data_IF_678166264660
#
_entry.id   IF_678166264660
#
_cell.length_a   1.000
_cell.length_b   1.000
_cell.length_c   1.000
_cell.angle_alpha   90.00
_cell.angle_beta   90.00
_cell.angle_gamma   90.00
#
_symmetry.space_group_name_H-M   'P 1'
#
loop_
_entity.id
_entity.type
_entity.pdbx_description
1 polymer ?
#
# COMPACT_ATOMS: atom_id res chain seq x y z
N UNK A 1 -85.24 -8.91 66.76
CA UNK A 1 -85.12 -8.52 68.24
C UNK A 1 -83.52 -8.39 68.98
N UNK A 2 -83.62 -7.91 69.57
CA UNK A 2 -82.04 -8.17 70.69
C UNK A 2 -81.59 -8.81 70.74
N UNK A 3 -80.05 -8.73 70.65
CA UNK A 3 -78.85 -8.29 71.65
C UNK A 3 -77.36 -8.54 71.15
N UNK A 4 -76.03 -7.73 71.47
CA UNK A 4 -75.83 -6.90 72.60
C UNK A 4 -74.47 -6.68 72.08
N UNK A 5 -74.21 -6.02 73.05
CA UNK A 5 -72.17 -5.84 73.13
C UNK A 5 -71.42 -5.85 73.60
N UNK A 6 -69.89 -6.31 73.31
CA UNK A 6 -68.97 -6.15 73.77
C UNK A 6 -67.73 -5.91 72.85
N UNK A 7 -66.80 -4.83 73.32
CA UNK A 7 -65.37 -5.03 72.53
C UNK A 7 -64.39 -5.65 73.64
N UNK A 8 -62.93 -5.64 72.79
CA UNK A 8 -62.15 -6.12 73.30
C UNK A 8 -60.73 -5.24 72.43
N UNK A 9 -59.90 -5.39 73.63
CA UNK A 9 -58.48 -4.63 73.69
C UNK A 9 -57.32 -5.59 73.55
N UNK A 10 -55.90 -4.98 72.71
CA UNK A 10 -54.77 -5.56 72.64
C UNK A 10 -54.45 -5.82 71.15
N UNK A 11 -53.22 -5.63 70.48
CA UNK A 11 -52.04 -4.94 71.11
C UNK A 11 -50.70 -4.81 69.67
N UNK A 12 -50.06 -3.94 70.41
CA UNK A 12 -49.15 -3.65 69.06
C UNK A 12 -47.65 -4.18 69.79
N UNK A 13 -46.71 -4.54 68.57
CA UNK A 13 -45.60 -5.56 69.25
C UNK A 13 -44.55 -5.04 67.98
N UNK A 14 -44.01 -4.54 68.84
CA UNK A 14 -42.82 -3.62 67.84
C UNK A 14 -41.41 -4.98 68.05
N UNK A 15 -40.77 -5.23 66.75
CA UNK A 15 -39.70 -6.29 66.61
C UNK A 15 -38.48 -4.59 65.84
N UNK A 16 -37.31 -4.92 66.31
CA UNK A 16 -36.25 -3.52 65.83
C UNK A 16 -35.60 -4.19 64.59
N UNK A 17 -35.11 -3.55 63.73
CA UNK A 17 -34.95 -4.10 62.51
C UNK A 17 -33.12 -3.63 62.89
N UNK A 18 -32.36 -4.54 62.47
CA UNK A 18 -30.81 -4.31 62.81
C UNK A 18 -30.17 -4.30 61.46
N UNK A 19 -29.85 -3.01 61.18
CA UNK A 19 -29.25 -2.70 59.65
C UNK A 19 -27.57 -3.18 59.82
N UNK A 20 -27.31 -4.40 58.61
CA UNK A 20 -26.36 -4.78 58.43
C UNK A 20 -25.40 -3.95 57.49
N UNK A 21 -24.52 -3.44 57.67
CA UNK A 21 -23.55 -2.73 56.53
C UNK A 21 -22.94 -3.35 56.23
N UNK A 22 -22.92 -4.10 54.87
CA UNK A 22 -22.05 -4.99 54.41
C UNK A 22 -21.15 -3.84 53.49
N UNK A 23 -19.75 -3.89 53.69
CA UNK A 23 -18.97 -3.15 53.47
C UNK A 23 -18.34 -3.76 52.19
N UNK A 24 -18.71 -3.37 50.62
CA UNK A 24 -18.37 -4.03 49.04
C UNK A 24 -17.04 -2.92 49.04
N UNK A 25 -15.64 -3.86 49.58
CA UNK A 25 -14.74 -3.62 48.98
C UNK A 25 -14.60 -3.39 47.40
N UNK A 26 -15.05 -2.45 46.86
CA UNK A 26 -14.70 -2.09 45.44
C UNK A 26 -13.30 -2.18 45.04
N UNK A 27 -12.90 -3.77 44.60
CA UNK A 27 -11.69 -3.86 43.82
C UNK A 27 -11.63 -2.83 42.20
N UNK A 28 -11.21 -2.06 42.79
CA UNK A 28 -10.62 -1.22 40.90
C UNK A 28 -9.78 -1.92 40.23
N UNK A 29 -10.55 -2.04 39.19
CA UNK A 29 -10.09 -3.18 38.40
C UNK A 29 -9.07 -2.06 37.30
N UNK A 30 -8.01 -2.37 37.13
CA UNK A 30 -6.78 -1.62 36.81
C UNK A 30 -7.24 -2.16 35.27
N UNK A 31 -8.03 -1.16 34.30
CA UNK A 31 -8.27 -1.08 33.18
C UNK A 31 -6.73 -0.87 32.71
N UNK A 32 -6.61 -2.00 31.81
CA UNK A 32 -5.64 -2.09 30.69
C UNK A 32 -4.95 -0.61 29.85
N UNK A 33 -4.23 0.17 29.91
CA UNK A 33 -4.06 1.08 28.81
C UNK A 33 -4.84 0.78 27.51
N UNK A 34 -5.81 1.27 27.10
CA UNK A 34 -6.38 1.72 25.50
C UNK A 34 -5.54 1.68 24.73
N UNK A 35 -4.60 0.77 24.03
CA UNK A 35 -3.52 1.13 23.11
C UNK A 35 -4.42 2.25 22.00
N UNK A 36 -3.85 3.38 21.98
CA UNK A 36 -4.34 4.48 20.86
C UNK A 36 -4.31 3.67 19.74
N UNK A 37 -5.64 3.77 18.88
CA UNK A 37 -5.41 3.31 17.54
C UNK A 37 -4.41 3.59 16.57
N UNK A 38 -3.56 4.65 16.85
CA UNK A 38 -2.74 5.20 15.17
C UNK A 38 -1.27 4.24 16.13
N UNK A 39 -1.38 4.20 17.49
CA UNK A 39 -0.33 3.46 17.71
C UNK A 39 0.11 1.40 17.66
N UNK A 40 -1.52 1.49 17.84
CA UNK A 40 -1.49 -0.21 17.04
C UNK A 40 -1.62 -0.40 15.36
N UNK A 41 -2.08 0.50 14.79
CA UNK A 41 -2.07 1.30 13.24
C UNK A 41 -0.10 1.18 12.92
N UNK A 42 0.51 1.49 13.91
CA UNK A 42 1.76 2.36 13.00
C UNK A 42 2.48 0.82 14.01
N UNK A 43 2.39 0.15 14.98
CA UNK A 43 2.99 -1.61 15.37
C UNK A 43 2.55 -2.48 14.16
N UNK A 44 1.44 -2.27 13.57
CA UNK A 44 1.68 -3.12 12.41
C UNK A 44 2.30 -3.20 11.28
N UNK A 45 2.27 -1.70 10.96
CA UNK A 45 3.23 -1.68 9.77
C UNK A 45 4.86 -1.55 9.80
N UNK A 46 4.95 -1.30 11.29
CA UNK A 46 6.60 -1.33 11.66
C UNK A 46 6.66 -3.40 11.52
N UNK A 47 6.01 -4.31 11.49
CA UNK A 47 5.82 -5.56 11.63
C UNK A 47 5.72 -6.00 10.16
N UNK A 48 4.91 -5.71 9.69
CA UNK A 48 4.11 -6.28 8.42
C UNK A 48 3.89 -5.53 6.86
N UNK A 49 4.33 -4.61 7.01
CA UNK A 49 4.79 -3.58 5.76
C UNK A 49 6.05 -3.82 5.15
N UNK A 50 6.57 -3.04 3.97
CA UNK A 50 7.46 -2.96 3.21
C UNK A 50 7.20 -1.89 2.43
N UNK A 51 7.64 -1.05 1.92
CA UNK A 51 7.42 -0.03 0.79
C UNK A 51 8.18 -0.36 -0.40
N UNK A 52 7.54 -0.14 -1.17
CA UNK A 52 7.95 -0.51 -2.46
C UNK A 52 9.80 0.29 -2.86
N UNK A 53 10.36 -0.90 -3.67
CA UNK A 53 11.81 -0.74 -3.06
C UNK A 53 12.63 -0.26 -1.94
N UNK A 54 11.73 -0.38 -0.64
CA UNK A 54 12.76 -0.73 0.50
C UNK A 54 13.67 -1.42 0.58
N UNK A 55 13.54 -2.74 0.04
CA UNK A 55 14.65 -3.74 0.11
C UNK A 55 15.68 -3.42 -0.96
N UNK A 56 15.91 -2.70 -2.52
CA UNK A 56 16.50 -2.30 -3.11
C UNK A 56 17.25 -0.72 -2.65
N UNK A 57 16.31 -0.45 -2.11
CA UNK A 57 17.87 0.38 -0.84
C UNK A 57 18.40 -0.18 -0.50
N UNK A 58 17.84 -1.13 0.63
CA UNK A 58 19.07 -1.57 1.58
C UNK A 58 20.16 -2.74 0.95
N UNK A 59 19.73 -3.00 -0.87
CA UNK A 59 20.78 -3.78 -0.73
C UNK A 59 21.93 -3.20 -1.61
N UNK A 60 21.10 -2.00 -2.62
CA UNK A 60 21.94 -1.00 -4.03
C UNK A 60 22.03 0.34 -3.62
N UNK A 61 21.41 0.76 -2.44
CA UNK A 61 21.76 2.01 -1.75
C UNK A 61 20.88 2.91 -2.70
N UNK A 62 20.57 4.50 -2.15
CA UNK A 62 20.10 5.65 -2.76
C UNK A 62 21.31 6.25 -3.05
N UNK A 63 21.67 6.44 -3.97
CA UNK A 63 22.61 7.42 -5.50
C UNK A 63 22.04 8.71 -5.71
N UNK A 64 20.68 9.08 -5.36
CA UNK A 64 19.78 9.91 -6.00
C UNK A 64 20.98 11.48 -5.24
N UNK A 65 21.20 11.97 -6.19
CA UNK A 65 22.19 13.68 -5.93
C UNK A 65 21.25 14.34 -4.96
N UNK A 66 22.14 15.68 -4.22
CA UNK A 66 21.28 16.59 -3.81
C UNK A 66 20.35 17.31 -4.58
N UNK A 67 20.86 17.56 -6.25
CA UNK A 67 20.10 18.30 -7.34
C UNK A 67 18.68 17.56 -7.77
N UNK A 68 19.23 16.15 -7.39
CA UNK A 68 18.06 15.72 -7.86
C UNK A 68 16.81 15.09 -7.08
N UNK A 69 17.30 14.95 -5.61
CA UNK A 69 16.24 15.20 -4.59
C UNK A 69 15.62 16.30 -4.45
N UNK A 70 16.16 17.57 -4.69
CA UNK A 70 15.77 19.20 -4.81
C UNK A 70 14.91 19.48 -5.63
N UNK A 71 15.29 18.66 -6.79
CA UNK A 71 14.52 18.71 -8.46
C UNK A 71 12.95 18.18 -8.15
N UNK A 72 13.21 17.00 -7.50
CA UNK A 72 11.96 16.18 -6.99
C UNK A 72 10.95 16.85 -6.22
N UNK A 73 11.30 17.55 -5.66
CA UNK A 73 10.45 18.88 -4.47
C UNK A 73 10.02 19.97 -5.30
N UNK A 74 10.47 20.51 -6.45
CA UNK A 74 10.28 21.61 -6.94
C UNK A 74 9.08 20.93 -7.91
N UNK A 75 7.93 22.15 -7.75
CA UNK A 75 6.41 21.89 -8.31
C UNK A 75 7.08 21.47 -10.22
N UNK A 76 6.96 20.45 -10.46
CA UNK A 76 6.85 19.92 -12.05
C UNK A 76 5.45 20.14 -12.80
N UNK A 77 5.93 20.73 -13.97
CA UNK A 77 4.67 21.19 -14.68
C UNK A 77 3.41 20.29 -15.33
N UNK A 78 2.53 20.01 -14.22
CA UNK A 78 1.58 18.96 -14.33
C UNK A 78 0.72 18.75 -15.35
N UNK A 79 0.86 19.16 -16.65
CA UNK A 79 0.06 19.66 -18.28
C UNK A 79 1.44 20.07 -18.60
N UNK A 80 1.03 19.23 -20.45
CA UNK A 80 1.64 19.68 -21.38
C UNK A 80 2.04 21.27 -21.65
N UNK A 81 2.74 21.83 -21.27
CA UNK A 81 2.83 23.67 -21.62
C UNK A 81 2.74 23.95 -23.09
N UNK A 82 1.78 24.25 -23.74
CA UNK A 82 1.76 24.61 -24.72
C UNK A 82 2.95 25.07 -25.59
N UNK A 83 3.65 24.67 -27.08
CA UNK A 83 4.73 24.54 -27.66
C UNK A 83 5.95 23.55 -26.52
N UNK A 84 5.72 23.19 -25.64
CA UNK A 84 6.90 22.32 -25.17
C UNK A 84 6.52 20.77 -24.62
N UNK A 85 7.18 20.26 -25.10
CA UNK A 85 6.76 18.56 -25.46
C UNK A 85 7.69 18.40 -23.89
N UNK A 86 6.87 18.10 -23.07
CA UNK A 86 7.17 17.55 -21.52
C UNK A 86 7.63 16.17 -21.92
N UNK A 87 8.57 15.51 -22.14
CA UNK A 87 9.07 14.07 -22.34
C UNK A 87 8.73 13.27 -20.82
N UNK A 88 8.62 13.77 -20.05
CA UNK A 88 8.14 13.09 -18.91
C UNK A 88 7.07 13.18 -17.86
N UNK A 89 6.09 12.90 -17.24
CA UNK A 89 4.88 13.31 -16.06
C UNK A 89 5.61 12.54 -14.50
N UNK A 90 5.86 13.44 -13.57
CA UNK A 90 6.04 13.79 -12.18
C UNK A 90 4.77 12.71 -11.59
N UNK A 91 5.12 11.40 -10.47
CA UNK A 91 4.75 10.78 -10.06
C UNK A 91 5.42 10.64 -8.85
N UNK A 92 4.56 9.39 -7.69
CA UNK A 92 5.28 9.12 -6.18
C UNK A 92 4.56 7.41 -6.00
N UNK A 93 4.78 7.27 -5.57
CA UNK A 93 4.28 6.17 -4.72
C UNK A 93 4.65 6.27 -2.80
N UNK A 94 3.33 5.14 -2.35
CA UNK A 94 3.41 5.24 -0.85
C UNK A 94 2.76 3.52 -0.51
N UNK A 95 2.84 3.88 1.06
CA UNK A 95 2.80 2.47 1.93
C UNK A 95 2.14 2.64 2.76
N UNK A 96 2.08 2.19 3.79
CA UNK A 96 1.57 2.18 5.47
C UNK A 96 2.22 3.65 5.88
N UNK A 97 3.40 3.33 5.86
CA UNK A 97 4.61 4.22 6.51
C UNK A 97 4.31 6.16 6.07
N UNK A 98 3.72 6.06 4.84
CA UNK A 98 3.24 7.51 5.01
C UNK A 98 2.08 7.96 5.70
N UNK A 99 1.65 7.39 6.43
CA UNK A 99 -0.23 7.59 6.74
C UNK A 99 -0.83 7.83 6.31
N UNK A 100 -1.86 9.52 6.40
CA UNK A 100 -2.84 10.08 5.80
C UNK A 100 -2.12 11.15 5.33
N UNK A 101 -1.77 10.79 3.68
CA UNK A 101 -1.16 11.83 2.79
C UNK A 101 -1.61 13.35 2.09
N UNK A 102 -1.10 14.21 2.61
CA UNK A 102 -1.58 15.75 2.00
C UNK A 102 -1.40 15.07 0.39
N UNK A 103 -2.89 15.08 -0.10
CA UNK A 103 -2.73 15.35 -1.71
C UNK A 103 -2.76 16.46 -2.29
N UNK A 104 -3.54 17.63 -1.80
CA UNK A 104 -3.56 18.95 -2.07
C UNK A 104 -2.11 19.24 -2.16
N UNK A 105 -1.08 19.08 -1.46
CA UNK A 105 0.05 19.57 -1.30
C UNK A 105 1.02 18.46 -2.21
N UNK A 106 0.80 16.87 -2.89
CA UNK A 106 1.14 16.79 -3.96
C UNK A 106 0.84 16.98 -5.25
N UNK A 107 -0.29 17.44 -5.23
CA UNK A 107 -0.85 18.12 -6.62
C UNK A 107 -0.51 19.07 -6.62
N UNK A 108 -0.32 20.37 -5.70
CA UNK A 108 0.76 21.52 -6.06
C UNK A 108 1.78 21.21 -6.28
N UNK A 109 2.72 20.19 -5.67
CA UNK A 109 3.79 20.23 -6.41
C UNK A 109 4.22 19.18 -7.89
N UNK A 110 2.96 19.50 -8.17
CA UNK A 110 2.95 18.70 -9.77
C UNK A 110 2.90 17.49 -9.87
N UNK A 111 2.34 16.67 -9.36
CA UNK A 111 2.35 15.38 -8.69
C UNK A 111 1.20 14.84 -9.83
N UNK A 112 1.09 13.67 -10.41
CA UNK A 112 0.41 13.36 -11.30
C UNK A 112 -0.40 12.13 -11.70
N UNK A 113 0.75 11.16 -10.88
CA UNK A 113 0.15 9.92 -10.78
C UNK A 113 0.88 9.49 -9.30
N UNK A 114 -0.12 8.18 -8.97
CA UNK A 114 0.62 7.65 -7.42
C UNK A 114 0.35 5.99 -7.82
N UNK A 115 1.33 5.54 -7.39
CA UNK A 115 1.05 3.70 -6.72
C UNK A 115 0.55 3.81 -5.26
N UNK A 116 -0.73 3.16 -4.57
CA UNK A 116 -0.59 3.21 -3.61
C UNK A 116 -0.28 1.27 -3.09
N UNK A 117 0.50 1.33 -1.88
CA UNK A 117 0.49 -0.30 -1.20
C UNK A 117 -0.79 -0.95 -1.13
N UNK A 118 -1.26 -1.84 -1.70
CA UNK A 118 -2.88 -2.30 -0.94
C UNK A 118 -2.45 -3.80 -0.56
N UNK A 119 -1.33 -4.48 -0.45
CA UNK A 119 -1.19 -5.90 -0.37
C UNK A 119 0.40 -5.94 -0.05
N UNK A 120 0.14 -7.45 0.64
CA UNK A 120 1.65 -8.08 0.70
C UNK A 120 1.72 -9.96 1.34
N UNK A 121 2.32 -10.33 0.37
CA UNK A 121 1.65 -12.16 0.41
C UNK A 121 0.12 -11.92 0.58
N UNK A 122 -0.64 -13.04 0.61
CA UNK A 122 -1.63 -13.35 1.19
C UNK A 122 -2.52 -13.18 2.79
N UNK A 123 -1.57 -12.11 3.17
CA UNK A 123 -2.06 -11.65 4.76
C UNK A 123 -1.78 -10.50 5.52
N UNK A 124 -1.27 -9.33 4.54
CA UNK A 124 -1.14 -8.06 4.76
C UNK A 124 -2.21 -6.99 3.94
N UNK A 125 -2.78 -6.25 4.65
CA UNK A 125 -3.54 -5.22 3.51
C UNK A 125 -3.02 -3.83 4.50
N UNK A 126 -2.52 -3.01 3.21
CA UNK A 126 -2.22 -1.65 3.83
C UNK A 126 -3.44 -0.68 4.45
N UNK A 127 -3.48 -0.63 6.51
CA UNK A 127 -4.37 0.19 6.43
C UNK A 127 -4.63 1.62 6.11
N UNK A 128 -3.88 2.39 5.08
CA UNK A 128 -4.17 3.80 5.18
C UNK A 128 -4.45 3.64 3.75
N UNK A 129 -4.94 2.37 3.04
CA UNK A 129 -5.00 2.40 1.85
C UNK A 129 -5.97 3.31 1.52
N UNK A 130 -6.98 2.98 1.72
CA UNK A 130 -8.81 3.45 1.70
C UNK A 130 -8.49 5.03 1.89
N UNK A 131 -7.49 5.49 2.03
CA UNK A 131 -7.35 7.44 2.06
C UNK A 131 -6.41 7.28 1.66
N UNK A 132 -5.41 6.99 1.16
CA UNK A 132 -4.15 7.04 0.17
C UNK A 132 -5.15 6.98 -1.64
N UNK A 133 -5.61 5.98 -1.70
CA UNK A 133 -6.36 5.75 -3.03
C UNK A 133 -7.72 6.44 -2.85
N UNK A 134 -8.91 6.85 -2.65
CA UNK A 134 -9.39 7.28 -2.73
C UNK A 134 -9.26 9.31 -2.54
N UNK A 135 -8.45 9.34 -1.59
CA UNK A 135 -7.76 10.45 -1.61
C UNK A 135 -6.89 11.09 -2.54
N UNK A 136 -6.28 10.34 -3.67
CA UNK A 136 -5.53 10.40 -4.42
C UNK A 136 -6.53 10.94 -5.68
N UNK A 137 -7.39 9.55 -5.78
CA UNK A 137 -8.49 10.04 -6.94
C UNK A 137 -9.01 11.02 -7.10
N UNK A 138 -9.66 11.46 -6.25
CA UNK A 138 -10.40 12.77 -5.46
C UNK A 138 -9.68 13.99 -5.60
N UNK A 139 -8.56 13.82 -5.69
CA UNK A 139 -7.49 15.45 -5.98
C UNK A 139 -7.03 15.42 -7.05
N UNK A 140 -7.44 14.62 -7.86
CA UNK A 140 -7.56 14.41 -9.53
C UNK A 140 -6.06 13.16 -9.80
N UNK A 141 -5.56 12.58 -9.13
CA UNK A 141 -4.43 11.63 -9.63
C UNK A 141 -4.93 10.82 -10.65
N UNK A 142 -3.97 10.42 -11.22
CA UNK A 142 -4.32 9.13 -12.19
C UNK A 142 -3.53 8.04 -10.82
N UNK A 143 -4.45 6.87 -10.49
CA UNK A 143 -4.09 6.33 -9.35
C UNK A 143 -3.91 4.73 -9.46
N UNK A 144 -2.95 3.99 -9.20
CA UNK A 144 -3.23 2.52 -9.13
C UNK A 144 -2.85 1.95 -7.97
N UNK A 145 -2.67 0.42 -7.41
CA UNK A 145 -2.34 -0.27 -6.64
C UNK A 145 -1.18 -1.11 -6.51
N UNK A 146 -0.30 -1.32 -5.95
CA UNK A 146 0.99 -2.50 -5.46
C UNK A 146 0.82 -3.54 -4.92
N UNK A 147 1.50 -4.42 -4.99
CA UNK A 147 1.56 -5.63 -4.16
C UNK A 147 3.16 -5.74 -3.80
N UNK A 148 3.49 -6.27 -3.13
CA UNK A 148 4.56 -6.93 -2.54
C UNK A 148 4.56 -8.35 -2.34
N UNK A 149 5.41 -9.18 -3.39
CA UNK A 149 5.31 -9.96 -3.56
C UNK A 149 6.16 -11.11 -2.49
N UNK A 150 5.89 -12.00 -2.01
CA UNK A 150 6.78 -12.97 -1.28
C UNK A 150 6.30 -14.43 -1.87
N UNK A 151 7.01 -15.02 -3.39
CA UNK A 151 7.12 -16.15 -4.26
C UNK A 151 7.53 -17.34 -2.67
N UNK A 152 8.12 -17.65 -1.95
CA UNK A 152 8.01 -18.58 -0.86
C UNK A 152 7.00 -18.70 -0.12
N UNK A 153 6.22 -18.37 0.04
CA UNK A 153 4.67 -18.24 0.80
C UNK A 153 3.75 -18.98 0.19
N UNK A 154 3.40 -18.58 -0.81
CA UNK A 154 2.31 -19.04 -2.22
C UNK A 154 2.60 -19.17 -3.60
N UNK A 155 1.19 -19.37 -3.97
CA UNK A 155 1.59 -18.95 -5.65
C UNK A 155 1.50 -17.60 -5.91
N UNK A 156 1.40 -17.44 -7.00
CA UNK A 156 1.45 -15.94 -7.66
C UNK A 156 0.04 -15.77 -8.26
N UNK A 157 -0.72 -16.72 -8.48
CA UNK A 157 -2.37 -16.91 -8.45
C UNK A 157 -2.98 -16.65 -7.36
N UNK A 158 -2.03 -16.97 -6.24
CA UNK A 158 -2.79 -16.62 -5.03
C UNK A 158 -3.09 -15.28 -4.40
N UNK A 159 -1.33 -15.22 -4.50
CA UNK A 159 -1.24 -13.38 -4.18
C UNK A 159 -2.10 -12.52 -5.61
N UNK A 160 -1.93 -12.80 -6.58
CA UNK A 160 -2.74 -12.47 -7.91
C UNK A 160 -4.22 -12.12 -7.33
N UNK A 161 -5.01 -13.07 -6.68
CA UNK A 161 -6.46 -13.01 -6.23
C UNK A 161 -6.67 -11.92 -5.08
N UNK A 162 -5.65 -12.36 -4.29
CA UNK A 162 -5.73 -11.66 -3.21
C UNK A 162 -4.96 -10.02 -3.21
N UNK A 163 -4.26 -9.23 -3.82
CA UNK A 163 -4.25 -8.68 -4.72
C UNK A 163 -5.45 -8.01 -4.97
N UNK A 164 -6.03 -8.29 -5.75
CA UNK A 164 -7.24 -8.03 -6.78
C UNK A 164 -8.27 -8.06 -5.76
N UNK A 165 -8.67 -8.67 -4.90
CA UNK A 165 -9.77 -8.95 -4.06
C UNK A 165 -9.64 -7.48 -2.89
N UNK A 166 -8.38 -7.28 -2.65
CA UNK A 166 -7.84 -6.00 -1.42
C UNK A 166 -7.82 -4.08 -2.25
N UNK A 167 -8.23 -4.66 -3.59
CA UNK A 167 -7.22 -3.06 -3.88
C UNK A 167 -6.64 -3.30 -5.25
N UNK A 168 -6.27 -4.26 -5.19
CA UNK A 168 -5.21 -4.25 -6.95
C UNK A 168 -6.60 -4.39 -8.16
N UNK A 169 -7.57 -4.39 -8.19
CA UNK A 169 -8.32 -3.97 -9.20
C UNK A 169 -8.13 -3.26 -10.14
N UNK A 170 -9.13 -3.39 -11.46
CA UNK A 170 -8.51 -2.19 -12.76
C UNK A 170 -10.22 -1.55 -13.26
N UNK A 171 -10.39 -0.45 -13.48
CA UNK A 171 -11.28 -0.01 -14.15
C UNK A 171 -10.96 1.21 -15.43
N UNK A 172 -12.03 1.21 -16.30
CA UNK A 172 -11.69 1.72 -17.54
C UNK A 172 -12.44 2.83 -17.52
N UNK A 173 -11.82 3.91 -15.90
CA UNK A 173 -12.71 5.09 -15.84
C UNK A 173 -11.52 6.19 -16.08
N UNK A 174 -10.26 5.95 -17.13
CA UNK A 174 -9.54 7.16 -17.28
C UNK A 174 -8.37 7.42 -16.07
N UNK A 175 -8.78 6.75 -15.05
CA UNK A 175 -7.90 7.05 -14.00
C UNK A 175 -7.26 6.27 -12.90
N UNK A 176 -7.54 5.05 -13.20
CA UNK A 176 -7.56 3.67 -12.48
C UNK A 176 -6.10 3.12 -13.47
N UNK A 177 -4.61 3.47 -12.99
CA UNK A 177 -3.74 2.64 -13.71
C UNK A 177 -3.46 0.91 -13.53
N UNK A 178 -2.94 0.51 -14.33
CA UNK A 178 -2.84 -0.91 -14.23
C UNK A 178 -2.38 -1.51 -13.05
N UNK A 179 -2.70 -2.16 -11.88
CA UNK A 179 -1.80 -2.70 -10.81
C UNK A 179 -0.40 -2.95 -11.27
N UNK A 180 0.71 -2.62 -10.13
CA UNK A 180 1.99 -3.04 -9.96
C UNK A 180 2.02 -4.37 -9.48
N UNK A 181 2.96 -5.61 -9.78
CA UNK A 181 3.77 -6.65 -9.04
C UNK A 181 4.69 -6.03 -8.30
N UNK A 182 5.61 -6.22 -6.85
CA UNK A 182 6.76 -5.59 -6.88
C UNK A 182 7.73 -6.42 -6.15
N UNK A 183 8.68 -7.10 -7.07
CA UNK A 183 9.61 -7.94 -6.96
C UNK A 183 10.68 -7.42 -6.68
N UNK A 184 11.09 -8.08 -5.74
CA UNK A 184 12.64 -7.10 -4.97
C UNK A 184 13.26 -8.10 -3.93
N UNK A 185 13.86 -7.43 -3.51
CA UNK A 185 15.07 -8.79 -2.43
C UNK A 185 14.09 -8.86 -1.10
N UNK A 186 14.05 -9.66 -0.64
CA UNK A 186 13.33 -10.71 0.38
C UNK A 186 14.15 -10.04 1.40
N UNK A 187 12.89 -9.51 2.35
CA UNK A 187 13.07 -9.04 3.32
C UNK A 187 13.31 -9.98 4.60
N UNK A 188 12.72 -11.06 3.96
CA UNK A 188 12.89 -12.22 4.77
C UNK A 188 13.64 -13.45 5.01
N UNK A 189 14.43 -13.32 4.18
CA UNK A 189 15.71 -14.00 4.03
C UNK A 189 16.71 -14.26 2.90
N UNK A 190 16.89 -15.49 2.06
CA UNK A 190 17.56 -15.57 1.10
C UNK A 190 16.92 -14.43 -0.15
N UNK A 191 18.03 -13.78 -0.86
CA UNK A 191 17.86 -12.64 -2.31
C UNK A 191 16.47 -13.25 -2.98
N UNK A 192 16.77 -14.15 -3.47
CA UNK A 192 15.32 -14.69 -4.53
C UNK A 192 14.27 -16.14 -3.89
N UNK A 193 14.37 -15.50 -2.93
CA UNK A 193 12.98 -16.24 -1.65
C UNK A 193 13.42 -17.96 -2.02
N UNK A 194 14.49 -17.70 -2.10
CA UNK A 194 14.78 -19.14 -2.35
C UNK A 194 14.59 -20.19 -3.60
N UNK A 195 14.10 -19.37 -4.40
CA UNK A 195 13.74 -20.48 -5.85
C UNK A 195 14.82 -20.08 -6.64
N UNK A 196 15.43 -20.82 -7.66
CA UNK A 196 15.80 -20.61 -8.99
C UNK A 196 14.94 -20.00 -9.93
N UNK A 197 15.92 -19.09 -10.90
CA UNK A 197 15.61 -18.05 -11.73
C UNK A 197 14.77 -18.61 -12.38
N UNK A 198 14.29 -19.74 -12.88
CA UNK A 198 13.41 -20.45 -13.48
C UNK A 198 12.07 -20.77 -12.68
N UNK A 199 12.03 -21.06 -11.57
CA UNK A 199 11.18 -21.64 -10.33
C UNK A 199 10.82 -19.85 -9.85
N UNK A 200 11.36 -19.00 -9.89
CA UNK A 200 10.96 -17.33 -10.05
C UNK A 200 9.87 -17.07 -11.33
N UNK A 201 10.82 -17.28 -12.12
CA UNK A 201 9.69 -16.86 -13.75
C UNK A 201 8.41 -17.24 -13.98
N UNK A 202 8.13 -18.89 -13.08
CA UNK A 202 7.38 -19.44 -13.36
C UNK A 202 6.31 -18.90 -12.17
N UNK A 203 6.67 -18.63 -11.34
CA UNK A 203 5.92 -17.75 -10.52
C UNK A 203 5.33 -16.48 -10.58
N UNK A 204 6.23 -15.38 -11.31
CA UNK A 204 5.81 -14.47 -11.92
C UNK A 204 4.81 -14.13 -12.80
N UNK A 205 4.64 -15.46 -13.58
CA UNK A 205 4.24 -15.95 -14.94
C UNK A 205 2.66 -16.08 -14.13
N UNK A 206 2.33 -17.10 -13.47
CA UNK A 206 1.09 -17.44 -12.62
C UNK A 206 0.76 -16.15 -11.93
N UNK A 207 1.40 -15.43 -11.30
CA UNK A 207 0.80 -14.11 -11.19
C UNK A 207 0.17 -13.01 -12.04
N UNK A 208 1.50 -12.87 -13.25
CA UNK A 208 0.95 -12.19 -14.07
C UNK A 208 -0.62 -12.37 -15.12
N UNK A 209 -0.57 -14.12 -15.06
CA UNK A 209 -1.20 -14.40 -16.40
C UNK A 209 -2.98 -14.34 -15.16
N UNK A 210 -2.86 -14.55 -14.18
CA UNK A 210 -3.87 -14.42 -13.20
C UNK A 210 -4.24 -13.18 -13.37
N UNK A 211 -3.46 -12.40 -12.93
CA UNK A 211 -4.01 -11.04 -12.62
C UNK A 211 -4.38 -10.48 -14.19
N UNK A 212 -4.16 -10.60 -15.10
CA UNK A 212 -4.25 -10.57 -16.63
C UNK A 212 -5.86 -11.07 -16.90
N UNK A 213 -6.28 -11.81 -16.57
CA UNK A 213 -7.31 -12.96 -16.41
C UNK A 213 -8.43 -12.36 -15.75
N UNK A 214 -7.86 -11.96 -14.31
CA UNK A 214 -9.19 -10.84 -13.29
C UNK A 214 -9.54 -9.45 -13.75
N UNK A 215 -8.40 -8.84 -14.34
CA UNK A 215 -8.32 -7.70 -14.48
C UNK A 215 -9.09 -7.19 -16.27
N UNK A 216 -8.06 -7.66 -17.41
CA UNK A 216 -8.32 -7.72 -18.74
C UNK A 216 -7.23 -6.89 -18.48
N UNK A 217 -6.12 -6.34 -18.09
CA UNK A 217 -5.01 -5.83 -18.29
C UNK A 217 -3.52 -6.71 -17.45
N UNK A 218 -2.54 -6.47 -18.16
CA UNK A 218 -0.99 -7.08 -17.50
C UNK A 218 -0.76 -5.91 -16.68
N UNK A 219 -0.36 -6.59 -15.46
CA UNK A 219 0.60 -6.04 -14.53
C UNK A 219 2.20 -5.18 -15.04
N UNK A 220 1.98 -4.15 -14.22
CA UNK A 220 3.32 -3.25 -14.45
C UNK A 220 4.10 -4.16 -13.18
N UNK A 221 5.72 -4.24 -13.96
CA UNK A 221 6.40 -4.81 -13.18
C UNK A 221 7.74 -4.17 -12.50
N UNK A 222 7.46 -4.00 -11.19
CA UNK A 222 8.24 -3.14 -10.30
C UNK A 222 9.68 -3.86 -10.24
N UNK A 223 10.82 -3.56 -10.43
CA UNK A 223 12.12 -4.15 -9.91
C UNK A 223 13.41 -3.16 -9.92
N UNK A 224 14.43 -3.91 -9.76
CA UNK A 224 15.50 -3.47 -9.93
C UNK A 224 16.39 -4.57 -11.24
N UNK A 225 17.07 -3.65 -11.85
CA UNK A 225 18.31 -4.46 -12.96
C UNK A 225 19.01 -5.78 -12.44
N UNK A 226 19.35 -5.15 -10.86
CA UNK A 226 20.17 -6.11 -10.52
C UNK A 226 19.46 -7.50 -10.02
N UNK A 227 18.25 -7.11 -8.95
CA UNK A 227 17.55 -8.16 -8.31
C UNK A 227 16.78 -8.63 -9.92
N UNK A 228 16.21 -8.25 -11.04
CA UNK A 228 15.49 -9.31 -12.00
C UNK A 228 16.96 -9.90 -12.54
N UNK A 229 18.06 -9.58 -13.04
CA UNK A 229 19.51 -10.27 -13.35
C UNK A 229 19.66 -11.36 -12.27
N UNK A 230 19.40 -11.12 -11.34
CA UNK A 230 20.15 -12.26 -10.28
C UNK A 230 18.93 -13.29 -10.27
N UNK A 231 17.47 -13.00 -10.07
CA UNK A 231 16.79 -13.91 -9.61
C UNK A 231 15.56 -14.02 -10.63
N UNK A 232 15.78 -13.85 -12.07
CA UNK A 232 14.70 -14.66 -13.24
C UNK A 232 15.43 -14.23 -14.46
N UNK A 233 14.49 -15.18 -15.05
CA UNK A 233 15.61 -15.72 -16.39
C UNK A 233 14.09 -15.81 -17.49
N UNK A 234 13.14 -15.60 -17.52
CA UNK A 234 12.05 -15.56 -18.56
C UNK A 234 11.83 -14.03 -19.25
N UNK A 235 11.18 -13.49 -20.19
CA UNK A 235 11.11 -12.24 -21.07
C UNK A 235 9.03 -12.15 -20.51
N UNK A 236 9.07 -10.91 -19.70
CA UNK A 236 8.02 -10.07 -19.37
C UNK A 236 7.56 -8.82 -20.37
N UNK A 237 8.67 -8.28 -21.30
CA UNK A 237 8.48 -7.40 -22.25
C UNK A 237 7.81 -6.57 -22.89
N UNK A 238 7.42 -7.75 -23.34
CA UNK A 238 6.10 -7.62 -24.90
C UNK A 238 4.34 -7.72 -24.23
N UNK A 239 4.53 -7.90 -22.70
CA UNK A 239 3.28 -7.69 -21.52
C UNK A 239 2.74 -7.03 -21.17
N UNK A 240 4.31 -6.87 -19.77
CA UNK A 240 3.75 -6.08 -18.78
C UNK A 240 5.14 -4.53 -18.89
N UNK A 241 4.43 -3.49 -18.42
CA UNK A 241 5.14 -1.98 -18.59
C UNK A 241 6.11 -2.26 -17.41
N UNK A 242 7.21 -2.15 -17.65
CA UNK A 242 8.38 -1.61 -16.57
C UNK A 242 8.23 -0.52 -15.37
N UNK A 243 8.19 -0.56 -14.60
CA UNK A 243 8.68 0.35 -13.37
C UNK A 243 10.03 -0.27 -13.01
N UNK A 244 11.18 0.54 -13.12
CA UNK A 244 12.71 0.88 -13.18
C UNK A 244 12.48 0.95 -11.27
N UNK A 245 13.61 0.21 -10.58
CA UNK A 245 13.79 1.32 -9.00
C UNK A 245 15.36 1.26 -9.63
N UNK A 246 15.93 2.65 -9.41
CA UNK A 246 17.15 3.08 -9.59
C UNK A 246 17.31 4.79 -9.23
N UNK A 247 17.52 4.57 -7.94
CA UNK A 247 17.91 5.88 -6.77
C UNK A 247 19.54 6.58 -7.94
N UNK A 248 19.16 6.74 -8.65
CA UNK A 248 20.42 8.16 -9.28
C UNK A 248 20.01 8.88 -10.50
N UNK A 249 20.95 9.46 -10.99
CA UNK A 249 21.02 10.76 -12.10
C UNK A 249 20.57 10.07 -13.35
N UNK A 250 20.32 8.71 -13.30
CA UNK A 250 19.67 8.29 -14.71
C UNK A 250 19.77 6.54 -14.71
N UNK A 251 18.91 6.02 -15.41
CA UNK A 251 18.20 4.83 -15.41
C UNK A 251 18.90 3.89 -15.32
N UNK A 252 20.26 4.16 -16.71
CA UNK A 252 21.10 2.97 -17.38
C UNK A 252 19.91 1.65 -18.05
N UNK A 253 21.14 0.96 -17.35
CA UNK A 253 20.78 -0.04 -18.16
C UNK A 253 19.31 -0.86 -17.65
N UNK A 254 18.70 -0.84 -18.72
CA UNK A 254 17.41 -2.03 -17.70
C UNK A 254 17.35 -3.48 -17.76
N UNK A 255 16.44 -4.30 -16.91
CA UNK A 255 16.82 -5.64 -17.07
C UNK A 255 16.09 -6.54 -18.11
N UNK A 256 16.52 -7.29 -18.45
CA UNK A 256 16.44 -8.64 -19.82
C UNK A 256 16.23 -7.74 -20.68
N UNK A 257 14.67 -8.08 -21.56
CA UNK A 257 15.24 -7.95 -22.83
C UNK A 257 13.71 -6.15 -22.72
N UNK A 258 13.37 -5.49 -21.49
CA UNK A 258 13.19 -4.42 -21.90
C UNK A 258 13.53 -2.99 -22.96
N UNK A 259 13.21 -2.86 -23.62
CA UNK A 259 13.62 -1.59 -24.85
C UNK A 259 13.99 -0.09 -23.86
N UNK A 260 12.57 -0.04 -22.79
CA UNK A 260 12.19 1.21 -22.72
C UNK A 260 11.49 0.84 -21.01
N UNK A 261 11.90 1.64 -19.91
CA UNK A 261 11.09 1.71 -19.05
C UNK A 261 9.88 2.69 -19.09
N UNK A 262 8.61 1.85 -18.71
CA UNK A 262 7.62 3.04 -18.25
C UNK A 262 7.64 3.60 -17.48
N UNK A 263 7.75 3.38 -16.13
CA UNK A 263 8.09 4.15 -14.91
C UNK A 263 9.76 4.26 -14.52
N UNK A 264 10.42 5.23 -14.06
CA UNK A 264 11.27 5.07 -13.29
C UNK A 264 11.36 5.83 -11.80
N UNK A 265 11.47 5.02 -10.24
CA UNK A 265 11.80 5.59 -9.40
C UNK A 265 13.31 5.85 -8.94
N UNK A 266 13.37 7.42 -9.11
CA UNK A 266 14.58 7.99 -8.92
C UNK A 266 15.47 8.28 -7.99
N UNK A 267 14.27 8.78 -6.90
CA UNK A 267 15.26 9.18 -5.41
C UNK A 267 14.23 8.60 -4.58
N UNK A 268 14.39 8.56 -3.36
CA UNK A 268 13.60 7.93 -1.90
C UNK A 268 13.85 9.32 -0.90
N UNK A 269 13.59 10.55 -1.43
CA UNK A 269 13.66 11.63 -0.46
C UNK A 269 12.67 12.83 -1.62
N UNK A 270 11.57 13.22 -0.65
CA UNK A 270 11.51 13.00 0.82
C UNK A 270 10.59 11.99 0.89
N UNK A 271 10.15 11.61 -0.06
CA UNK A 271 9.55 9.67 -0.07
C UNK A 271 9.76 9.37 -1.24
N UNK A 272 9.41 8.12 -1.64
CA UNK A 272 9.62 7.53 -3.13
C UNK A 272 9.09 8.38 -4.66
N UNK A 273 9.77 8.88 -5.53
CA UNK A 273 9.60 9.72 -6.49
C UNK A 273 9.35 8.91 -7.79
N UNK A 274 8.95 9.41 -8.61
CA UNK A 274 8.99 8.46 -9.97
C UNK A 274 8.47 9.37 -11.30
N UNK A 275 8.95 9.13 -12.10
CA UNK A 275 8.40 9.54 -13.78
C UNK A 275 8.69 8.56 -14.58
N UNK A 276 6.73 8.67 -15.01
CA UNK A 276 6.53 8.48 -16.29
C UNK A 276 6.86 8.70 -17.25
N UNK A 277 7.31 7.70 -18.57
CA UNK A 277 8.15 7.61 -19.53
C UNK A 277 6.91 8.24 -20.67
N UNK A 278 7.00 9.46 -20.71
CA UNK A 278 5.62 10.39 -21.83
C UNK A 278 5.37 11.27 -21.20
N UNK A 279 4.37 11.75 -22.48
CA UNK A 279 3.45 13.00 -21.66
C UNK A 279 2.11 12.33 -20.71
N UNK A 280 1.28 13.20 -20.88
CA UNK A 280 0.30 12.97 -19.48
C UNK A 280 -0.61 12.33 -20.98
N UNK A 281 -0.65 12.46 -22.01
CA UNK A 281 -1.74 11.29 -22.47
C UNK A 281 -1.32 10.21 -22.70
N UNK A 282 -0.29 10.11 -22.63
CA UNK A 282 0.14 8.84 -22.84
C UNK A 282 -0.09 8.20 -21.42
N UNK A 283 0.17 8.64 -20.00
CA UNK A 283 -0.19 7.97 -18.73
C UNK A 283 -1.85 7.66 -18.89
N UNK A 284 -2.39 8.99 -19.07
CA UNK A 284 -4.04 8.72 -19.33
C UNK A 284 -4.03 6.92 -20.49
N UNK A 285 -4.14 7.22 -21.35
CA UNK A 285 -3.64 6.14 -22.59
C UNK A 285 -3.58 4.70 -21.27
N UNK A 286 -2.03 4.64 -20.78
CA UNK A 286 -2.03 3.54 -19.81
C UNK A 286 -2.80 3.32 -18.60
N UNK A 287 -3.78 3.90 -18.02
CA UNK A 287 -5.03 4.02 -17.14
C UNK A 287 -6.02 3.60 -18.32
N UNK A 288 -6.10 4.05 -19.59
CA UNK A 288 -7.29 3.59 -19.92
C UNK A 288 -7.07 2.05 -21.10
N UNK A 289 -6.31 1.72 -21.01
CA UNK A 289 -6.05 0.50 -21.83
C UNK A 289 -6.37 0.32 -22.89
#
# INVERSE_FOLDING_TARGET
MSTSRRGRLFAALVVPATLLLLGSTAQAATLSPEVDPVTAINADIAQHDHELGSQIRRVEGDKSTPDSQKAAQLPQPGQAIPGQVLATVAGMDVAGYQGNVDWAYWWNQGKRFVWTKATESTSYTNPYFAQQYNGSYNQGFIRGAYHFATPNTSSGAAQARYFVANGGGWSKDGKTLPGALDMEYNPYGATCYGLSKAGMTSWILDFHDTYHALTGRWPVIYTSTTWWSSCVSGDFSSTAPLWVARYSSSVGTLPYNWGFYTVWQYTSSPLDQDTFNGAYDRLQALATG
#
